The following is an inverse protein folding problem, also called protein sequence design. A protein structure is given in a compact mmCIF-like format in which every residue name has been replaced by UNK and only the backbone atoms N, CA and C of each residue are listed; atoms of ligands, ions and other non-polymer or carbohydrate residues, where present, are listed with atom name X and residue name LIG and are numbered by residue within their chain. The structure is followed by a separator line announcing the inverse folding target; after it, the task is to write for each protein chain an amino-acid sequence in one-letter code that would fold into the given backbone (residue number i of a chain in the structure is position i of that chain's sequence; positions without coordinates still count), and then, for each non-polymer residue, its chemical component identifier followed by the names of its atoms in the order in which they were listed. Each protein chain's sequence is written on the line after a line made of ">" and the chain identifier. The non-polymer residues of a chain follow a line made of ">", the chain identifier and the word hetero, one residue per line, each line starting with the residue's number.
data_IF_106036356552
#
_entry.id   IF_106036356552
#
_cell.length_a   1.000
_cell.length_b   1.000
_cell.length_c   1.000
_cell.angle_alpha   90.00
_cell.angle_beta   90.00
_cell.angle_gamma   90.00
#
_symmetry.space_group_name_H-M   'P 1'
#
loop_
_entity.id
_entity.type
_entity.pdbx_description
1 polymer ?
#
# COMPACT_ATOMS: atom_id res chain seq x y z
N UNK A 1 -24.29 29.16 1.80
CA UNK A 1 -24.59 28.04 1.57
C UNK A 1 -23.78 26.97 0.57
N UNK A 2 -23.24 25.42 0.94
CA UNK A 2 -22.18 24.34 0.46
C UNK A 2 -22.78 23.87 -0.59
N UNK A 3 -22.50 23.97 -1.71
CA UNK A 3 -22.81 23.70 -3.00
C UNK A 3 -22.03 22.14 -3.50
N UNK A 4 -20.50 21.71 -2.78
CA UNK A 4 -20.30 20.56 -2.70
C UNK A 4 -19.56 19.82 -1.04
N UNK A 5 -19.45 18.65 -1.17
CA UNK A 5 -18.86 17.83 0.18
C UNK A 5 -17.76 16.50 -0.79
N UNK A 6 -17.03 17.04 -0.99
CA UNK A 6 -15.91 15.65 -1.45
C UNK A 6 -15.07 14.54 -0.03
N UNK A 7 -16.01 13.32 -0.34
CA UNK A 7 -15.71 12.54 1.05
C UNK A 7 -14.55 11.81 0.64
N UNK A 8 -13.52 11.41 1.38
CA UNK A 8 -12.73 10.28 0.65
C UNK A 8 -13.25 8.58 1.12
N UNK A 9 -12.68 7.76 0.86
CA UNK A 9 -13.12 6.83 1.15
C UNK A 9 -12.60 5.66 2.34
N UNK A 10 -11.10 5.40 2.07
CA UNK A 10 -10.40 4.91 3.52
C UNK A 10 -10.32 6.09 5.15
N UNK A 11 -10.56 5.86 6.15
CA UNK A 11 -10.03 6.72 7.27
C UNK A 11 -11.48 7.46 7.12
N UNK A 12 -12.40 7.54 6.38
CA UNK A 12 -13.55 8.08 6.62
C UNK A 12 -15.14 7.32 6.30
N UNK A 13 -14.73 6.19 5.28
CA UNK A 13 -16.45 5.70 5.59
C UNK A 13 -15.77 4.05 6.07
N UNK A 14 -13.98 3.51 5.54
CA UNK A 14 -13.71 2.43 6.19
C UNK A 14 -12.47 2.55 6.83
N UNK A 15 -12.16 1.82 7.95
CA UNK A 15 -10.47 1.66 8.72
C UNK A 15 -9.52 2.41 7.10
N UNK A 16 -8.52 2.94 7.87
CA UNK A 16 -7.43 3.12 7.15
C UNK A 16 -6.48 2.49 6.66
N UNK A 17 -6.17 2.17 5.68
CA UNK A 17 -5.44 0.41 4.97
C UNK A 17 -4.33 1.04 5.89
N UNK A 18 -3.83 2.16 6.23
CA UNK A 18 -2.57 2.44 6.98
C UNK A 18 -2.79 1.58 8.40
N UNK A 19 -3.69 1.05 8.84
CA UNK A 19 -4.09 0.41 10.19
C UNK A 19 -3.81 -0.99 9.50
N UNK A 20 -4.43 -1.61 8.57
CA UNK A 20 -4.17 -2.92 8.06
C UNK A 20 -2.41 -3.15 7.92
N UNK A 21 -1.92 -2.16 7.71
CA UNK A 21 -0.50 -2.34 6.88
C UNK A 21 0.31 -2.30 8.05
N UNK A 22 0.02 -1.17 9.48
CA UNK A 22 0.48 -1.17 10.38
C UNK A 22 0.46 -2.79 11.66
N UNK A 23 -0.92 -3.31 11.21
CA UNK A 23 -1.28 -4.77 11.62
C UNK A 23 -0.43 -6.13 10.89
N UNK A 24 -0.28 -5.96 9.53
CA UNK A 24 0.54 -6.79 8.90
C UNK A 24 1.67 -6.90 9.26
N UNK A 25 2.50 -5.90 9.46
CA UNK A 25 4.08 -5.18 9.65
C UNK A 25 4.26 -5.70 11.13
N UNK A 26 3.47 -5.70 11.63
CA UNK A 26 3.28 -6.01 13.66
C UNK A 26 3.57 -7.42 13.63
N UNK A 27 2.31 -8.29 13.05
CA UNK A 27 2.43 -9.50 12.86
C UNK A 27 3.74 -9.90 12.04
N UNK A 28 4.50 -9.73 11.19
CA UNK A 28 5.54 -10.37 10.75
C UNK A 28 7.01 -9.67 10.77
N UNK A 29 6.91 -8.80 12.31
CA UNK A 29 8.02 -8.43 13.11
C UNK A 29 8.77 -7.58 12.25
N UNK A 30 8.19 -6.70 11.14
CA UNK A 30 8.64 -5.88 10.11
C UNK A 30 8.44 -4.56 11.05
N UNK A 31 9.32 -3.16 10.93
CA UNK A 31 9.10 -2.07 11.47
C UNK A 31 8.00 -1.73 11.05
N UNK A 32 6.95 -0.89 11.68
CA UNK A 32 5.74 -0.39 11.47
C UNK A 32 6.19 0.76 10.66
N UNK A 33 5.25 0.97 9.43
CA UNK A 33 5.14 2.30 8.50
C UNK A 33 6.81 1.88 6.93
N UNK A 34 7.19 0.78 7.17
CA UNK A 34 7.79 0.04 5.89
C UNK A 34 7.11 -0.19 4.97
N UNK A 35 5.91 -0.49 4.72
CA UNK A 35 5.54 -0.20 3.56
C UNK A 35 5.08 0.89 2.91
N UNK A 36 4.73 1.90 3.70
CA UNK A 36 4.57 3.40 3.58
C UNK A 36 5.71 4.20 3.09
N UNK A 37 6.51 3.89 3.61
CA UNK A 37 8.28 4.12 2.95
C UNK A 37 8.58 3.60 1.55
N UNK A 38 7.97 2.66 1.10
CA UNK A 38 7.93 1.74 0.06
C UNK A 38 7.20 2.07 -0.77
N UNK A 39 6.48 2.93 -0.45
CA UNK A 39 5.35 3.55 -1.73
C UNK A 39 6.04 5.28 -1.42
N UNK A 40 7.02 5.51 -0.16
CA UNK A 40 7.14 6.86 -0.49
C UNK A 40 8.56 7.32 -1.13
N UNK A 41 9.14 6.01 -1.57
CA UNK A 41 10.67 6.68 -1.27
C UNK A 41 10.60 6.70 -3.25
N UNK A 42 10.27 6.48 -4.19
CA UNK A 42 10.42 7.05 -5.59
C UNK A 42 8.87 6.79 -5.83
N UNK A 43 8.00 7.98 -5.66
CA UNK A 43 6.45 7.91 -5.68
C UNK A 43 6.22 8.17 -7.28
N UNK A 44 7.30 8.62 -7.96
CA UNK A 44 6.77 8.66 -9.25
C UNK A 44 7.10 7.42 -10.42
N UNK A 45 7.20 6.33 -9.69
CA UNK A 45 8.29 5.25 -10.47
C UNK A 45 8.17 3.81 -9.94
N UNK A 46 7.71 3.77 -8.44
CA UNK A 46 7.96 2.92 -7.69
C UNK A 46 6.71 1.61 -8.01
N UNK A 47 6.58 0.49 -7.36
CA UNK A 47 5.50 -0.84 -7.73
C UNK A 47 3.90 0.23 -7.90
N UNK A 48 4.00 0.88 -6.48
CA UNK A 48 2.65 1.44 -6.16
C UNK A 48 1.99 2.45 -7.55
N UNK A 49 3.11 3.25 -7.29
CA UNK A 49 2.98 4.58 -8.88
C UNK A 49 2.18 3.67 -10.42
N UNK A 50 3.41 2.72 -10.64
CA UNK A 50 3.03 1.87 -11.65
C UNK A 50 2.13 1.19 -12.26
N UNK A 51 1.67 0.60 -10.81
CA UNK A 51 -0.33 -0.07 -10.72
C UNK A 51 -0.78 0.99 -10.43
N UNK A 52 -1.02 1.50 -9.47
CA UNK A 52 -1.96 2.97 -9.98
C UNK A 52 -2.07 3.37 -11.41
N UNK A 53 -1.47 3.65 -12.42
CA UNK A 53 -1.21 3.67 -13.49
C UNK A 53 -1.60 2.87 -14.44
N UNK A 54 -1.65 1.89 -14.05
CA UNK A 54 -2.19 0.54 -14.71
C UNK A 54 -1.27 0.25 -16.11
N UNK A 55 0.46 0.19 -15.61
CA UNK A 55 1.47 0.26 -16.37
C UNK A 55 1.69 -1.08 -15.97
N UNK A 56 1.35 -2.11 -14.97
CA UNK A 56 1.29 -3.36 -14.42
C UNK A 56 0.00 -3.86 -13.67
N UNK A 57 0.13 -4.99 -13.81
CA UNK A 57 -0.90 -5.76 -13.48
C UNK A 57 -0.64 -6.99 -12.27
N UNK A 58 -1.29 -7.13 -11.33
CA UNK A 58 -1.53 -8.13 -10.28
C UNK A 58 0.20 -8.43 -10.12
N UNK A 59 0.54 -9.38 -11.21
CA UNK A 59 1.71 -10.24 -11.33
C UNK A 59 3.10 -9.32 -11.30
N UNK A 60 2.76 -8.02 -12.05
CA UNK A 60 3.40 -7.28 -12.26
C UNK A 60 3.70 -6.39 -10.98
N UNK A 61 3.01 -6.27 -9.94
CA UNK A 61 2.56 -5.47 -9.02
C UNK A 61 3.69 -6.23 -7.94
N UNK A 62 2.94 -7.73 -7.76
CA UNK A 62 4.14 -8.21 -6.81
C UNK A 62 5.41 -8.49 -6.95
N UNK A 63 6.03 -8.75 -8.00
CA UNK A 63 7.27 -8.83 -8.23
C UNK A 63 7.97 -7.68 -7.83
N UNK A 64 7.40 -6.43 -8.20
CA UNK A 64 7.81 -5.01 -8.34
C UNK A 64 7.91 -4.93 -6.60
N UNK A 65 7.16 -5.15 -6.16
CA UNK A 65 7.02 -4.59 -4.36
C UNK A 65 8.03 -5.54 -3.92
N UNK A 66 7.94 -6.63 -4.25
CA UNK A 66 8.70 -7.38 -3.70
C UNK A 66 10.40 -7.01 -3.53
N UNK A 67 10.22 -6.55 -4.79
CA UNK A 67 12.21 -6.42 -5.28
C UNK A 67 12.15 -4.83 -4.06
N UNK A 68 11.40 -3.87 -4.18
CA UNK A 68 11.42 -3.00 -3.61
C UNK A 68 12.08 -3.20 -2.16
N UNK A 69 10.99 -4.01 -1.54
CA UNK A 69 10.78 -4.38 -0.11
C UNK A 69 12.47 -5.11 0.10
N UNK A 70 12.62 -5.90 -0.97
CA UNK A 70 14.29 -6.39 -0.14
C UNK A 70 15.43 -5.49 -0.17
N UNK A 71 14.97 -4.46 -1.28
CA UNK A 71 16.39 -3.36 -0.78
C UNK A 71 16.26 -2.55 0.13
N UNK A 72 14.91 -2.75 1.24
CA UNK A 72 14.88 -2.54 2.70
C UNK A 72 15.29 -3.24 3.74
N UNK A 73 15.61 -4.90 2.86
CA UNK A 73 15.77 -6.10 3.88
C UNK A 73 14.33 -6.72 4.11
N UNK A 74 13.24 -6.65 3.87
CA UNK A 74 12.06 -7.23 4.15
C UNK A 74 11.51 -8.00 2.79
N UNK A 75 10.87 -9.40 2.95
CA UNK A 75 10.18 -9.87 2.22
C UNK A 75 8.29 -9.74 2.11
N UNK A 76 8.32 -8.86 1.48
CA UNK A 76 6.67 -8.44 1.35
C UNK A 76 6.55 -8.44 -0.01
N UNK A 77 5.44 -9.41 -0.19
CA UNK A 77 4.80 -10.04 -1.78
C UNK A 77 3.90 -9.00 -1.86
N UNK A 78 3.93 -8.36 -3.10
CA UNK A 78 2.65 -6.98 -3.66
C UNK A 78 0.94 -7.71 -3.58
N UNK A 79 1.18 -8.76 -3.56
CA UNK A 79 -0.20 -9.94 -3.56
C UNK A 79 -0.61 -9.69 -1.99
N UNK A 80 0.55 -9.53 -0.76
CA UNK A 80 0.05 -9.62 0.62
C UNK A 80 -0.58 -8.32 0.93
N UNK A 81 -0.37 -7.19 -0.26
CA UNK A 81 -0.57 -5.78 0.34
C UNK A 81 -1.98 -5.28 -0.24
N UNK A 82 -2.01 -6.14 -1.23
CA UNK A 82 -3.45 -5.80 -2.39
C UNK A 82 -4.74 -5.70 -1.53
N UNK A 83 -5.10 -6.70 -0.85
CA UNK A 83 -5.88 -6.73 0.20
C UNK A 83 -5.76 -5.98 1.18
N UNK A 84 -5.40 -5.09 1.83
CA UNK A 84 -4.76 -4.73 2.69
C UNK A 84 -5.48 -3.19 2.48
N UNK A 85 -5.89 -3.17 1.34
CA UNK A 85 -6.67 -1.78 0.59
C UNK A 85 -7.85 -1.61 1.00
N UNK A 86 -8.37 -3.02 0.46
CA UNK A 86 -9.90 -2.96 1.20
C UNK A 86 -10.70 -2.40 2.30
N UNK A 87 -9.94 -2.59 3.33
CA UNK A 87 -10.13 -1.97 4.56
C UNK A 87 -10.74 -3.12 5.46
N UNK A 88 -11.11 -2.56 7.55
CA UNK A 88 -11.96 -3.52 7.73
C UNK A 88 -13.82 -2.55 7.30
N UNK A 89 -14.73 -2.81 7.55
CA UNK A 89 -16.06 -2.10 7.31
C UNK A 89 -16.31 -2.09 9.04
#
# INVERSE_FOLDING_TARGET
>A
MIKAVIWDFGGVFTSSPFEAFARYENERGIPVGTIRKINSTNPEANAWAQFEQSKVDIDGFDKLFLAEAAVLGHTIPGRDVLPLLAGDF
#
